data_IF_977359047647
#
_entry.id   IF_977359047647
#
_cell.length_a   1.000
_cell.length_b   1.000
_cell.length_c   1.000
_cell.angle_alpha   90.00
_cell.angle_beta   90.00
_cell.angle_gamma   90.00
#
_symmetry.space_group_name_H-M   'P 1'
#
loop_
_entity.id
_entity.type
_entity.pdbx_description
1 polymer ?
#
# COMPACT_ATOMS: atom_id res chain seq x y z
N UNK A 1 63.64 -20.92 1.95
CA UNK A 1 63.53 -19.14 2.74
C UNK A 1 62.15 -18.92 2.35
N UNK A 2 60.84 -18.18 3.02
CA UNK A 2 59.99 -17.80 3.57
C UNK A 2 59.66 -16.48 2.70
N UNK A 3 58.15 -16.82 2.73
CA UNK A 3 57.03 -15.63 2.31
C UNK A 3 56.97 -14.66 0.73
N UNK A 4 56.12 -14.00 0.93
CA UNK A 4 54.56 -14.31 0.62
C UNK A 4 54.32 -13.28 -0.28
N UNK A 5 52.53 -12.86 -0.46
CA UNK A 5 51.74 -11.73 -0.75
C UNK A 5 51.48 -11.78 -2.06
N UNK A 6 49.75 -12.03 -2.33
CA UNK A 6 48.94 -11.51 -1.99
C UNK A 6 48.40 -10.53 -3.55
N UNK A 7 47.13 -10.79 -3.80
CA UNK A 7 46.22 -10.50 -4.68
C UNK A 7 45.88 -8.96 -4.92
N UNK A 8 45.17 -8.28 -5.71
CA UNK A 8 43.85 -7.89 -6.18
C UNK A 8 43.49 -8.39 -8.00
N UNK A 9 41.95 -8.92 -7.50
CA UNK A 9 41.03 -8.49 -8.53
C UNK A 9 41.11 -7.87 -9.75
N UNK A 10 40.29 -8.42 -10.84
CA UNK A 10 39.42 -7.95 -11.14
C UNK A 10 38.76 -9.45 -12.38
N UNK A 11 38.21 -10.12 -11.75
CA UNK A 11 37.25 -10.50 -13.39
C UNK A 11 36.16 -9.60 -13.63
N UNK A 12 37.10 -9.69 -15.22
CA UNK A 12 36.11 -9.15 -16.27
C UNK A 12 34.73 -9.89 -16.94
N UNK A 13 33.77 -9.06 -16.04
CA UNK A 13 32.07 -9.55 -16.38
C UNK A 13 32.02 -9.38 -18.06
N UNK A 14 31.36 -10.49 -18.75
CA UNK A 14 30.72 -9.80 -19.50
C UNK A 14 29.82 -11.13 -20.24
N UNK A 15 28.67 -11.06 -19.89
CA UNK A 15 27.63 -11.23 -20.75
C UNK A 15 27.24 -13.06 -21.30
N UNK A 16 26.16 -13.92 -20.59
CA UNK A 16 25.12 -13.60 -21.20
C UNK A 16 24.02 -14.79 -20.67
N UNK A 17 22.74 -14.58 -20.96
CA UNK A 17 21.70 -14.77 -19.89
C UNK A 17 21.45 -16.47 -19.74
N UNK A 18 20.95 -16.80 -18.54
CA UNK A 18 20.07 -17.66 -17.98
C UNK A 18 19.15 -17.02 -16.85
N UNK A 19 18.06 -16.52 -17.17
CA UNK A 19 16.95 -16.19 -15.58
C UNK A 19 16.56 -17.58 -15.08
N UNK A 20 17.10 -18.35 -15.09
CA UNK A 20 16.56 -19.72 -14.27
C UNK A 20 15.37 -19.05 -13.48
N UNK A 21 13.72 -19.02 -14.20
CA UNK A 21 12.85 -19.34 -12.97
C UNK A 21 13.41 -20.48 -11.78
N UNK A 22 13.66 -19.92 -10.56
CA UNK A 22 13.52 -20.95 -9.23
C UNK A 22 12.40 -21.07 -8.83
N UNK A 23 11.81 -22.58 -9.63
CA UNK A 23 11.03 -22.48 -8.95
C UNK A 23 11.22 -23.53 -7.59
N UNK A 24 10.81 -23.02 -6.54
CA UNK A 24 10.72 -23.07 -5.14
C UNK A 24 9.59 -24.17 -5.18
N UNK A 25 10.10 -25.27 -4.27
CA UNK A 25 9.36 -26.29 -4.01
C UNK A 25 9.15 -25.97 -2.25
N UNK A 26 7.88 -26.03 -1.55
CA UNK A 26 7.54 -25.63 -0.53
C UNK A 26 8.61 -26.63 -0.07
N UNK A 27 9.33 -26.28 1.29
CA UNK A 27 10.28 -27.48 1.81
C UNK A 27 9.47 -28.00 2.84
N UNK A 28 9.24 -29.10 3.30
CA UNK A 28 8.88 -29.47 4.68
C UNK A 28 8.88 -28.72 6.21
N UNK A 29 8.02 -27.92 6.54
CA UNK A 29 8.80 -27.37 8.10
C UNK A 29 9.54 -27.54 8.34
N UNK A 30 10.67 -27.09 9.26
CA UNK A 30 11.59 -27.40 9.69
C UNK A 30 10.85 -27.53 11.30
N UNK A 31 10.87 -29.22 11.89
CA UNK A 31 10.05 -29.29 13.49
C UNK A 31 11.18 -28.66 14.17
N UNK A 32 10.82 -27.58 14.52
CA UNK A 32 11.22 -26.64 15.77
C UNK A 32 10.62 -27.41 17.54
N UNK A 33 11.68 -28.08 17.95
CA UNK A 33 11.29 -28.84 19.14
C UNK A 33 11.30 -27.87 20.13
N UNK A 34 10.32 -26.90 20.98
CA UNK A 34 10.48 -26.16 21.30
C UNK A 34 8.67 -25.18 21.69
N UNK A 35 8.16 -24.66 22.79
CA UNK A 35 7.29 -23.71 22.48
C UNK A 35 7.28 -22.56 21.24
N UNK A 36 6.62 -23.51 20.22
CA UNK A 36 6.92 -21.93 19.56
C UNK A 36 6.75 -20.46 20.37
N UNK A 37 7.08 -19.14 19.98
CA UNK A 37 6.93 -17.89 20.28
C UNK A 37 5.21 -17.80 20.01
N UNK A 38 4.57 -17.41 20.20
CA UNK A 38 3.17 -17.18 19.60
C UNK A 38 3.15 -16.38 19.08
N UNK A 39 3.71 -16.81 17.75
CA UNK A 39 3.45 -15.41 16.23
C UNK A 39 2.00 -15.60 16.25
N UNK A 40 1.28 -14.40 17.30
CA UNK A 40 -0.13 -14.03 16.46
C UNK A 40 0.05 -13.52 15.31
N UNK A 41 -0.85 -13.92 14.21
CA UNK A 41 -0.78 -13.47 13.06
C UNK A 41 -1.28 -11.93 13.34
N UNK A 42 -0.92 -10.69 12.83
CA UNK A 42 -1.67 -9.42 13.21
C UNK A 42 -1.41 -8.74 11.89
N UNK A 43 -1.93 -9.40 10.60
CA UNK A 43 -1.93 -8.96 9.51
C UNK A 43 -2.77 -9.37 8.77
N UNK A 44 -3.77 -8.73 8.20
CA UNK A 44 -4.98 -9.44 7.23
C UNK A 44 -4.81 -8.42 6.04
N UNK A 45 -4.81 -8.88 4.92
CA UNK A 45 -4.59 -8.34 3.52
C UNK A 45 -5.70 -8.57 2.71
N UNK A 46 -6.12 -7.53 1.71
CA UNK A 46 -7.29 -7.98 1.17
C UNK A 46 -6.50 -7.69 -0.74
N UNK A 47 -7.51 -8.26 -1.63
CA UNK A 47 -7.12 -7.57 -2.91
C UNK A 47 -8.07 -7.66 -3.56
N UNK A 48 -8.56 -6.68 -3.87
CA UNK A 48 -9.73 -6.10 -4.76
C UNK A 48 -9.44 -5.86 -6.20
N UNK A 49 -10.86 -6.38 -7.33
CA UNK A 49 -10.29 -6.58 -8.56
C UNK A 49 -12.03 -6.17 -8.96
N UNK A 50 -12.39 -4.87 -9.60
CA UNK A 50 -13.49 -4.11 -9.94
C UNK A 50 -12.86 -3.83 -11.30
N UNK A 51 -14.28 -4.25 -12.67
CA UNK A 51 -14.70 -3.70 -13.57
C UNK A 51 -15.34 -2.72 -13.64
N UNK A 52 -15.45 -1.70 -14.11
CA UNK A 52 -16.39 -0.74 -14.15
C UNK A 52 -16.67 -0.10 -15.71
N UNK A 53 -18.01 0.15 -15.91
CA UNK A 53 -18.46 1.37 -16.81
C UNK A 53 -19.20 2.38 -16.42
N UNK A 54 -19.06 3.73 -16.67
CA UNK A 54 -20.02 5.08 -15.85
C UNK A 54 -20.52 5.09 -17.15
N UNK A 55 -21.20 5.94 -16.99
CA UNK A 55 -22.69 6.26 -18.15
C UNK A 55 -22.70 7.90 -17.59
N UNK A 56 -21.65 8.53 -16.88
CA UNK A 56 -21.92 9.85 -16.30
C UNK A 56 -20.65 10.77 -17.48
N UNK A 57 -21.10 11.69 -18.38
CA UNK A 57 -20.14 12.77 -19.15
C UNK A 57 -20.20 11.61 -20.23
N UNK A 58 -18.86 11.74 -20.82
CA UNK A 58 -18.32 10.97 -22.27
C UNK A 58 -18.41 9.55 -21.84
N UNK A 59 -18.47 8.70 -20.75
CA UNK A 59 -18.78 7.60 -19.98
C UNK A 59 -17.05 6.94 -20.81
N UNK A 60 -16.53 6.28 -19.58
CA UNK A 60 -14.99 5.28 -19.36
C UNK A 60 -15.51 4.60 -19.06
N UNK A 61 -14.59 3.57 -19.27
CA UNK A 61 -14.60 2.13 -18.68
C UNK A 61 -13.17 1.72 -18.37
N UNK A 62 -13.28 1.05 -16.99
CA UNK A 62 -11.74 0.83 -16.91
C UNK A 62 -11.67 -0.78 -15.84
N UNK A 63 -10.96 -0.81 -15.48
CA UNK A 63 -10.62 -2.01 -14.30
C UNK A 63 -9.71 -1.43 -13.40
N UNK A 64 -10.45 -1.29 -12.07
CA UNK A 64 -9.70 -1.17 -10.97
C UNK A 64 -9.05 -2.72 -10.05
N UNK A 65 -7.83 -2.08 -9.47
CA UNK A 65 -7.18 -3.14 -8.86
C UNK A 65 -6.18 -2.56 -7.83
N UNK A 66 -7.22 -3.18 -6.62
CA UNK A 66 -6.51 -2.55 -4.91
C UNK A 66 -5.98 -3.52 -4.33
N UNK A 67 -5.15 -3.74 -3.10
CA UNK A 67 -4.97 -3.95 -2.35
C UNK A 67 -4.89 -2.96 -1.00
N UNK A 68 -5.30 -3.71 0.26
CA UNK A 68 -5.42 -3.80 1.69
C UNK A 68 -4.86 -4.23 2.53
N UNK A 69 -4.36 -3.86 3.73
CA UNK A 69 -3.33 -4.32 4.89
C UNK A 69 -3.74 -3.80 5.94
N UNK A 70 -4.01 -4.69 6.74
CA UNK A 70 -4.60 -4.03 8.24
C UNK A 70 -3.36 -4.28 9.18
N UNK A 71 -2.92 -3.81 10.14
CA UNK A 71 -1.79 -4.37 10.28
C UNK A 71 -2.28 -3.77 11.73
N UNK A 72 -2.16 -5.35 12.85
CA UNK A 72 -2.92 -4.73 14.53
C UNK A 72 -1.17 -4.45 15.45
N UNK A 73 -1.51 -3.12 15.85
CA UNK A 73 0.08 -2.99 15.99
C UNK A 73 -0.05 -3.42 17.68
N UNK A 74 -1.28 -3.10 18.19
CA UNK A 74 -1.44 -3.83 19.75
C UNK A 74 -3.10 -4.01 19.81
N UNK A 75 -3.48 -4.57 20.94
CA UNK A 75 -5.44 -4.92 21.11
C UNK A 75 -5.47 -3.48 21.04
N UNK A 76 -6.37 -3.24 20.24
CA UNK A 76 -7.54 -1.59 19.73
C UNK A 76 -6.80 -0.87 18.64
N UNK A 77 -5.35 -0.91 18.38
CA UNK A 77 -4.92 -0.32 17.59
C UNK A 77 -4.14 -0.72 16.43
N UNK A 78 -4.95 -0.38 14.86
CA UNK A 78 -4.53 -1.09 13.65
C UNK A 78 -3.83 0.31 12.58
N UNK A 79 -3.14 -0.06 12.03
CA UNK A 79 -2.20 0.27 10.72
C UNK A 79 -3.25 -0.14 9.52
N UNK A 80 -3.78 0.82 8.58
CA UNK A 80 -4.30 0.39 7.25
C UNK A 80 -3.96 0.74 6.46
N UNK A 81 -3.35 0.50 5.20
CA UNK A 81 -2.49 0.32 4.31
C UNK A 81 -3.82 0.48 3.09
N UNK A 82 -3.76 1.10 2.19
CA UNK A 82 -4.13 1.34 1.17
C UNK A 82 -4.18 1.33 -0.59
N UNK A 83 -3.99 0.44 -1.50
CA UNK A 83 -3.71 0.95 -2.81
C UNK A 83 -4.61 0.84 -4.12
N UNK A 84 -4.92 1.21 -4.73
CA UNK A 84 -5.32 1.28 -5.79
C UNK A 84 -4.67 1.74 -7.04
N UNK A 85 -4.90 0.77 -8.03
CA UNK A 85 -4.65 1.21 -9.70
C UNK A 85 -6.24 1.36 -10.87
N UNK A 86 -6.44 2.43 -11.02
CA UNK A 86 -7.50 2.50 -12.05
C UNK A 86 -6.91 2.56 -13.41
N UNK A 87 -7.09 1.53 -14.20
CA UNK A 87 -6.83 1.78 -15.24
C UNK A 87 -8.30 2.10 -16.44
N UNK A 88 -7.94 3.01 -17.22
CA UNK A 88 -9.67 3.63 -18.28
C UNK A 88 -8.86 3.45 -19.20
N UNK A 89 -9.99 3.93 -20.34
CA UNK A 89 -9.95 3.85 -21.67
C UNK A 89 -9.15 6.03 -21.74
N UNK A 90 -9.51 6.59 -20.74
CA UNK A 90 -9.17 7.98 -20.78
C UNK A 90 -8.21 8.61 -20.28
N UNK A 91 -7.19 7.51 -19.59
CA UNK A 91 -5.91 7.53 -18.56
C UNK A 91 -5.71 6.56 -17.67
N UNK A 92 -4.69 6.85 -16.47
CA UNK A 92 -4.81 5.87 -15.10
C UNK A 92 -4.77 6.62 -13.99
N UNK A 93 -4.73 6.18 -12.84
CA UNK A 93 -5.02 6.82 -11.23
C UNK A 93 -4.49 5.76 -10.18
N UNK A 94 -3.96 6.06 -9.44
CA UNK A 94 -3.11 5.74 -8.37
C UNK A 94 -4.18 6.32 -7.23
N UNK A 95 -4.95 5.45 -6.22
CA UNK A 95 -5.10 6.16 -4.92
C UNK A 95 -4.48 5.42 -3.96
N UNK A 96 -4.03 5.84 -2.89
CA UNK A 96 -3.04 5.82 -1.92
C UNK A 96 -3.86 6.26 -0.46
N UNK A 97 -3.80 5.45 0.76
CA UNK A 97 -3.76 5.70 1.68
C UNK A 97 -3.28 4.99 3.03
N UNK A 98 -2.86 5.74 3.80
CA UNK A 98 -2.30 5.15 4.93
C UNK A 98 -3.45 5.67 6.37
N UNK A 99 -3.97 4.60 7.25
CA UNK A 99 -4.51 5.42 8.21
C UNK A 99 -4.06 4.77 9.99
N UNK A 100 -4.06 5.25 10.92
CA UNK A 100 -4.22 4.63 12.15
C UNK A 100 -5.60 4.58 12.87
N UNK A 101 -6.18 3.27 13.20
CA UNK A 101 -7.38 3.49 13.78
C UNK A 101 -7.14 3.16 15.25
N UNK A 102 -7.83 3.50 15.80
CA UNK A 102 -7.69 3.08 17.57
C UNK A 102 -9.32 2.67 17.86
N UNK A 103 -9.81 1.61 18.34
CA UNK A 103 -10.94 0.77 18.55
C UNK A 103 -10.92 0.68 19.71
N UNK A 104 -12.41 1.11 20.27
CA UNK A 104 -12.76 1.11 21.60
C UNK A 104 -13.79 0.57 22.00
N UNK A 105 -14.76 -0.04 23.10
CA UNK A 105 -15.89 -0.72 23.41
C UNK A 105 -16.56 0.02 22.99
N UNK A 106 -17.05 1.35 22.13
CA UNK A 106 -18.43 1.80 22.11
C UNK A 106 -17.82 2.55 20.99
N UNK A 107 -16.95 2.29 19.98
CA UNK A 107 -16.14 3.13 18.92
C UNK A 107 -14.82 3.16 18.12
N UNK A 108 -14.96 4.11 17.59
CA UNK A 108 -13.35 4.37 16.94
C UNK A 108 -12.88 5.64 16.37
N UNK A 109 -11.60 5.94 16.72
CA UNK A 109 -10.81 7.05 16.47
C UNK A 109 -9.79 6.88 15.04
N UNK A 110 -10.35 7.63 13.88
CA UNK A 110 -9.01 7.17 12.85
C UNK A 110 -8.41 8.85 12.70
N UNK A 111 -7.30 8.62 11.99
CA UNK A 111 -6.74 9.40 11.15
C UNK A 111 -5.82 8.47 10.23
N UNK A 112 -6.44 9.72 8.72
CA UNK A 112 -5.28 9.20 7.34
C UNK A 112 -4.24 9.89 7.29
N UNK A 113 -3.89 9.79 6.16
CA UNK A 113 -3.81 10.57 4.73
C UNK A 113 -3.59 9.50 3.56
N UNK A 114 -4.45 10.29 2.60
CA UNK A 114 -5.02 9.67 2.05
C UNK A 114 -4.41 10.82 0.27
N UNK A 115 -4.74 10.08 -1.03
CA UNK A 115 -4.37 10.72 -2.13
C UNK A 115 -4.81 10.52 -3.58
N UNK A 116 -4.68 10.52 -4.45
CA UNK A 116 -4.81 10.61 -5.54
C UNK A 116 -4.11 11.01 -6.63
N UNK A 117 -3.30 10.33 -7.67
CA UNK A 117 -2.55 11.05 -8.58
C UNK A 117 -3.35 10.05 -9.94
N UNK A 118 -3.40 11.27 -10.67
CA UNK A 118 -4.30 10.98 -11.51
C UNK A 118 -3.53 11.45 -13.07
N UNK A 119 -2.98 10.30 -14.14
CA UNK A 119 -2.50 10.88 -15.50
C UNK A 119 -3.17 10.49 -16.67
N UNK A 120 -3.70 11.49 -17.44
CA UNK A 120 -4.45 11.85 -18.40
C UNK A 120 -5.80 12.43 -17.85
N UNK A 121 -7.09 11.64 -18.86
CA UNK A 121 -7.72 13.20 -18.79
C UNK A 121 -9.33 11.97 -18.24
N UNK A 122 -9.01 11.77 -17.14
CA UNK A 122 -10.05 10.98 -16.26
C UNK A 122 -11.35 12.00 -16.05
N UNK A 123 -12.86 12.20 -15.76
CA UNK A 123 -13.86 13.08 -16.04
C UNK A 123 -13.41 12.37 -14.36
N UNK A 124 -13.83 13.96 -13.47
CA UNK A 124 -13.87 14.41 -12.21
C UNK A 124 -13.10 13.56 -11.07
N UNK A 125 -12.04 13.32 -11.65
CA UNK A 125 -10.81 12.78 -11.28
C UNK A 125 -9.40 13.85 -10.98
N UNK A 126 -9.18 14.38 -9.68
CA UNK A 126 -8.09 15.38 -9.56
C UNK A 126 -6.72 14.73 -8.52
N UNK A 127 -6.18 15.01 -9.02
CA UNK A 127 -4.73 14.42 -8.29
C UNK A 127 -4.99 15.22 -6.99
N UNK A 128 -4.62 14.79 -5.68
CA UNK A 128 -4.86 15.62 -5.01
C UNK A 128 -4.34 14.60 -3.62
N UNK A 129 -3.71 15.34 -2.45
CA UNK A 129 -3.64 14.73 -0.86
C UNK A 129 -4.35 15.44 0.27
N UNK A 130 -4.87 14.69 0.97
CA UNK A 130 -5.49 15.07 1.81
C UNK A 130 -5.54 14.03 3.26
N UNK A 131 -5.31 14.81 4.27
CA UNK A 131 -5.23 14.28 5.75
C UNK A 131 -7.08 13.82 6.65
N UNK A 132 -7.46 13.19 6.82
CA UNK A 132 -8.62 12.47 7.67
C UNK A 132 -8.23 12.60 8.87
N UNK A 133 -9.28 13.40 9.23
CA UNK A 133 -9.87 12.91 10.53
C UNK A 133 -10.95 12.18 11.07
N UNK A 134 -11.50 10.88 11.93
CA UNK A 134 -12.97 10.79 11.95
C UNK A 134 -12.96 10.05 13.19
N UNK A 135 -14.16 9.26 13.31
CA UNK A 135 -14.91 8.44 14.25
C UNK A 135 -16.24 8.55 14.64
N UNK A 136 -16.69 7.26 15.20
CA UNK A 136 -17.80 6.45 14.91
C UNK A 136 -17.70 6.40 16.34
N UNK A 137 -19.01 6.20 17.25
CA UNK A 137 -19.03 6.38 18.61
C UNK A 137 -20.78 5.67 18.83
N UNK A 138 -20.87 4.81 18.96
CA UNK A 138 -22.19 4.10 19.88
C UNK A 138 -22.47 4.78 21.03
N UNK A 139 -23.72 5.63 21.07
CA UNK A 139 -24.44 6.53 22.53
C UNK A 139 -25.94 5.99 22.88
N UNK A 140 -26.29 4.55 21.91
CA UNK A 140 -26.73 3.32 22.68
C UNK A 140 -27.03 2.51 21.61
N UNK A 141 -28.49 1.71 21.71
CA UNK A 141 -27.99 -0.09 20.84
C UNK A 141 -28.60 0.33 19.83
N UNK A 142 -29.13 1.65 19.18
CA UNK A 142 -29.44 1.87 17.84
C UNK A 142 -29.20 3.35 17.59
N UNK A 143 -28.06 3.76 18.27
CA UNK A 143 -28.02 5.59 18.06
C UNK A 143 -26.55 5.41 17.61
N UNK A 144 -25.95 5.72 16.30
CA UNK A 144 -24.50 6.01 16.28
C UNK A 144 -24.33 7.85 16.10
N UNK A 145 -23.18 8.47 16.11
CA UNK A 145 -22.50 9.37 16.47
C UNK A 145 -21.00 9.56 15.96
N UNK A 146 -21.34 10.15 14.20
CA UNK A 146 -20.02 9.59 13.75
C UNK A 146 -19.34 11.44 13.80
N UNK A 147 -18.19 11.58 13.08
CA UNK A 147 -17.62 12.74 12.87
C UNK A 147 -16.14 12.66 12.17
N UNK A 148 -16.61 13.62 10.45
CA UNK A 148 -15.00 13.41 9.89
C UNK A 148 -14.68 15.00 9.85
N UNK A 149 -13.45 15.12 9.38
CA UNK A 149 -12.85 16.45 8.96
C UNK A 149 -11.52 15.86 7.90
N UNK A 150 -11.52 16.62 6.67
CA UNK A 150 -10.80 16.24 6.09
C UNK A 150 -10.17 17.61 5.37
N UNK A 151 -9.21 17.36 5.53
CA UNK A 151 -8.04 19.04 5.09
C UNK A 151 -7.03 18.99 4.19
N UNK A 152 -7.03 19.21 2.89
CA UNK A 152 -6.07 19.20 2.11
C UNK A 152 -4.87 19.87 1.77
N UNK A 153 -3.74 18.72 1.59
CA UNK A 153 -2.44 18.98 1.76
C UNK A 153 -1.90 19.35 0.54
N UNK A 154 -1.89 20.87 0.53
CA UNK A 154 -1.13 21.35 -0.42
C UNK A 154 -0.29 21.28 -0.86
N UNK A 155 0.66 20.92 -2.31
CA UNK A 155 2.00 20.97 -3.25
C UNK A 155 2.21 19.30 -2.24
N UNK A 156 1.23 18.69 -1.53
CA UNK A 156 1.56 17.44 -1.56
C UNK A 156 1.02 16.37 -2.30
N UNK A 157 1.61 15.68 -3.69
CA UNK A 157 0.92 14.98 -4.77
C UNK A 157 2.19 14.07 -4.97
N UNK A 158 2.06 12.81 -4.48
CA UNK A 158 2.64 11.50 -4.91
C UNK A 158 2.83 11.60 -6.24
N UNK A 159 3.56 11.95 -6.96
CA UNK A 159 3.99 11.72 -8.56
C UNK A 159 3.61 10.66 -8.93
N UNK A 160 3.36 9.94 -9.86
CA UNK A 160 3.34 8.63 -10.68
C UNK A 160 4.64 8.23 -10.37
N UNK A 161 5.73 8.95 -11.27
CA UNK A 161 6.99 8.22 -11.13
C UNK A 161 7.50 7.89 -9.70
N UNK A 162 7.58 8.65 -8.60
CA UNK A 162 7.32 7.68 -7.54
C UNK A 162 6.66 6.39 -7.05
N UNK A 163 5.96 6.39 -7.29
CA UNK A 163 4.98 5.08 -7.42
C UNK A 163 5.46 3.91 -8.14
N UNK A 164 6.04 4.27 -9.45
CA UNK A 164 6.58 3.07 -10.50
C UNK A 164 7.98 3.55 -10.77
N UNK A 165 8.45 4.47 -10.47
CA UNK A 165 10.36 4.56 -10.52
C UNK A 165 11.12 3.37 -9.67
N UNK A 166 12.07 3.02 -10.40
CA UNK A 166 13.33 2.17 -9.80
C UNK A 166 14.09 2.96 -8.76
N UNK A 167 13.47 4.31 -8.99
CA UNK A 167 14.56 5.26 -7.97
C UNK A 167 13.78 5.77 -6.69
N UNK A 168 13.08 4.82 -5.56
CA UNK A 168 12.92 5.63 -4.77
C UNK A 168 13.93 6.30 -3.69
N UNK A 169 15.09 6.66 -3.74
CA UNK A 169 15.86 7.09 -3.47
C UNK A 169 16.04 8.78 -3.34
N UNK A 170 15.08 9.95 -4.10
CA UNK A 170 15.38 10.85 -4.13
C UNK A 170 14.65 11.81 -4.07
N UNK A 171 13.55 11.29 -3.78
CA UNK A 171 11.56 12.15 -2.82
C UNK A 171 11.94 12.51 -1.90
N UNK A 172 12.64 12.19 -1.24
CA UNK A 172 12.69 12.17 0.44
C UNK A 172 14.23 13.50 0.37
N UNK A 173 14.11 14.59 0.01
CA UNK A 173 15.19 15.69 0.44
C UNK A 173 14.94 17.23 0.71
#
# INVERSE_FOLDING_TARGET
MRLAFILPAAVGLLISGHAAAQVFYPQPEAVLIGPMPNVQDNLDMSVEFEAFTTNWGEGYTGVSVGTEADIALSPGLTLGLEGRRIDANLGEAYEYGAGLTIHGEYGELYAAINGVSAMGDIPDLESGTWVEVGGDFQLGRNLWLGFEASVPVDSAVVPYEAIYGSGSSSVYR
#
